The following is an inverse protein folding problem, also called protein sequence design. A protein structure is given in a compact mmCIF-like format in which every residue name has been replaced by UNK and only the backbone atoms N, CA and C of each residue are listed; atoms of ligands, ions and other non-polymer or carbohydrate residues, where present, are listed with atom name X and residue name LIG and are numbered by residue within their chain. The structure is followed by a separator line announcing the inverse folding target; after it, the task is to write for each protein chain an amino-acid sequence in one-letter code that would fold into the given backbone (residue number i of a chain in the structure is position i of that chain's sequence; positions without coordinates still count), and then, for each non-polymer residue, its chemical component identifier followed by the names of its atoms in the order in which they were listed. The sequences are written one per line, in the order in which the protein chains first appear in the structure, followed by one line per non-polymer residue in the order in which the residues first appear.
data_IF_019529651640
#
_entry.id   IF_019529651640
#
_cell.length_a   1.000
_cell.length_b   1.000
_cell.length_c   1.000
_cell.angle_alpha   90.00
_cell.angle_beta   90.00
_cell.angle_gamma   90.00
#
_symmetry.space_group_name_H-M   'P 1'
#
loop_
_entity.id
_entity.type
_entity.pdbx_description
1 polymer ?
#
# COMPACT_ATOMS: atom_id res chain seq x y z
N UNK A 1 -3.33 25.91 -8.52
CA UNK A 1 -3.49 24.60 -7.41
C UNK A 1 -4.87 23.98 -7.57
N UNK A 2 -5.41 23.32 -8.33
CA UNK A 2 -6.86 22.62 -8.01
C UNK A 2 -6.91 21.75 -7.01
N UNK A 3 -8.38 21.57 -6.35
CA UNK A 3 -8.49 20.23 -5.15
C UNK A 3 -7.88 19.31 -5.90
N UNK A 4 -7.92 18.94 -6.95
CA UNK A 4 -7.70 16.96 -7.43
C UNK A 4 -5.96 17.57 -7.41
N UNK A 5 -5.40 18.54 -7.61
CA UNK A 5 -3.68 18.73 -7.49
C UNK A 5 -2.97 18.31 -6.16
N UNK A 6 -4.05 18.60 -5.40
CA UNK A 6 -3.28 18.76 -3.70
C UNK A 6 -3.46 17.44 -3.55
N UNK A 7 -4.26 16.60 -3.82
CA UNK A 7 -4.73 15.43 -3.76
C UNK A 7 -3.75 14.24 -4.40
N UNK A 8 -3.94 14.25 -5.88
CA UNK A 8 -2.40 14.07 -6.88
C UNK A 8 -1.44 13.88 -5.83
N UNK A 9 -1.05 15.00 -5.48
CA UNK A 9 0.36 15.84 -4.76
C UNK A 9 0.41 14.25 -3.49
N UNK A 10 -0.53 14.64 -2.55
CA UNK A 10 -1.08 13.91 -1.12
C UNK A 10 -0.47 12.19 -1.84
N UNK A 11 -1.45 11.19 -2.47
CA UNK A 11 -1.48 10.31 -3.47
C UNK A 11 -0.40 10.22 -3.72
N UNK A 12 0.79 10.64 -4.08
CA UNK A 12 2.03 10.40 -4.72
C UNK A 12 3.00 10.27 -3.32
N UNK A 13 2.85 11.30 -2.76
CA UNK A 13 3.89 11.14 -1.09
C UNK A 13 3.65 9.79 -0.45
N UNK A 14 1.73 9.63 -0.24
CA UNK A 14 1.93 8.82 0.79
C UNK A 14 2.46 7.74 0.12
N UNK A 15 1.90 7.20 -1.16
CA UNK A 15 2.41 6.08 -2.30
C UNK A 15 4.45 5.52 -1.87
N UNK A 16 5.28 6.67 -1.96
CA UNK A 16 6.51 7.15 -1.63
C UNK A 16 6.90 6.99 -0.10
N UNK A 17 6.01 7.45 0.58
CA UNK A 17 6.81 7.01 1.79
C UNK A 17 6.17 5.62 2.12
N UNK A 18 5.30 4.53 1.70
CA UNK A 18 4.63 3.08 1.93
C UNK A 18 5.51 2.97 1.02
N UNK A 19 6.27 3.31 -0.17
CA UNK A 19 7.26 2.14 -0.66
C UNK A 19 8.57 2.29 -0.41
N UNK A 20 9.16 3.55 0.63
CA UNK A 20 9.92 3.46 1.45
C UNK A 20 9.82 2.58 2.87
N UNK A 21 8.96 2.77 3.24
CA UNK A 21 8.37 1.88 4.54
C UNK A 21 8.29 0.14 4.38
N UNK A 22 7.62 -0.25 3.13
CA UNK A 22 7.50 -1.57 2.91
C UNK A 22 9.20 -1.88 2.65
N UNK A 23 10.30 -1.26 2.09
CA UNK A 23 11.71 -1.62 1.76
C UNK A 23 12.10 -1.60 3.20
N UNK A 24 12.12 -0.44 3.95
CA UNK A 24 12.98 -0.40 4.70
C UNK A 24 12.87 -0.94 6.45
N UNK A 25 11.21 -1.33 6.46
CA UNK A 25 10.66 -2.08 7.70
C UNK A 25 10.77 -3.78 7.65
N UNK A 26 11.77 -4.16 8.60
CA UNK A 26 11.87 -5.77 8.82
C UNK A 26 10.16 -6.57 9.54
N UNK A 27 9.69 -6.10 10.46
CA UNK A 27 8.76 -6.96 10.95
C UNK A 27 7.40 -7.07 9.86
N UNK A 28 7.13 -7.92 9.92
CA UNK A 28 6.07 -8.69 8.69
C UNK A 28 4.71 -7.84 8.41
N UNK A 29 4.34 -8.00 9.89
CA UNK A 29 3.17 -6.81 10.05
C UNK A 29 3.23 -5.38 9.59
N UNK A 30 4.36 -5.10 9.72
CA UNK A 30 4.77 -3.24 9.64
C UNK A 30 4.86 -3.24 8.05
N UNK A 31 5.35 -4.11 7.29
CA UNK A 31 5.40 -4.26 5.78
C UNK A 31 4.03 -4.71 5.22
N UNK A 32 3.12 -5.17 6.03
CA UNK A 32 1.56 -5.74 5.40
C UNK A 32 0.92 -4.25 5.15
N UNK A 33 1.42 -3.40 6.66
CA UNK A 33 0.66 -2.10 6.47
C UNK A 33 1.09 -0.80 5.81
N UNK A 34 2.37 -0.99 5.34
CA UNK A 34 2.89 0.13 4.31
C UNK A 34 2.26 -0.71 3.17
N UNK A 35 2.13 -2.38 2.53
CA UNK A 35 1.39 -1.81 1.72
C UNK A 35 0.01 -1.80 1.18
N UNK A 36 -0.90 -1.87 2.41
CA UNK A 36 -2.11 -0.98 2.52
C UNK A 36 -1.87 0.33 2.25
N UNK A 37 -0.88 0.85 2.72
CA UNK A 37 -0.97 2.64 2.93
C UNK A 37 -0.23 2.81 0.81
N UNK A 38 0.12 1.97 0.40
CA UNK A 38 0.45 2.02 -1.34
C UNK A 38 -0.22 2.20 -1.56
N UNK A 39 -1.56 0.79 -1.40
CA UNK A 39 -2.58 1.11 -2.07
C UNK A 39 -3.49 1.97 -1.92
N UNK A 40 -3.56 2.70 -0.45
CA UNK A 40 -4.49 3.85 -0.53
C UNK A 40 -3.49 5.08 -1.25
N UNK A 41 -2.75 5.50 -0.99
CA UNK A 41 -2.23 6.33 -2.26
C UNK A 41 -2.28 6.33 -3.33
N UNK A 42 -2.09 5.11 -4.12
CA UNK A 42 -2.75 4.84 -5.63
C UNK A 42 -4.54 4.95 -5.74
N UNK A 43 -5.18 4.83 -4.95
CA UNK A 43 -6.57 4.83 -4.65
C UNK A 43 -6.75 6.41 -5.37
N UNK A 44 -6.20 7.49 -4.21
CA UNK A 44 -6.36 8.60 -3.78
C UNK A 44 -5.78 9.29 -5.37
N UNK A 45 -4.77 8.88 -6.01
CA UNK A 45 -4.70 9.26 -7.01
C UNK A 45 -5.47 8.78 -8.02
N UNK A 46 -6.26 7.93 -8.21
CA UNK A 46 -6.91 7.65 -9.23
C UNK A 46 -8.56 7.95 -9.24
N UNK A 47 -9.00 8.64 -7.53
CA UNK A 47 -10.31 8.93 -7.51
C UNK A 47 -9.88 10.90 -7.87
N UNK A 48 -8.64 11.08 -7.59
CA UNK A 48 -8.12 12.79 -7.90
C UNK A 48 -8.32 13.02 -9.44
N UNK A 49 -8.07 11.73 -10.05
CA UNK A 49 -7.73 11.74 -11.90
C UNK A 49 -8.96 11.96 -12.16
N UNK A 50 -10.09 11.20 -11.31
CA UNK A 50 -11.17 10.39 -11.93
C UNK A 50 -12.44 12.38 -11.56
N UNK A 51 -11.88 13.20 -11.18
CA UNK A 51 -12.55 14.60 -10.44
C UNK A 51 -12.26 15.22 -11.84
N UNK A 52 -11.32 15.40 -12.62
CA UNK A 52 -10.62 16.15 -13.95
C UNK A 52 -11.96 15.83 -14.97
N UNK A 53 -12.37 14.94 -14.83
CA UNK A 53 -13.04 14.74 -16.05
C UNK A 53 -13.98 16.10 -16.38
N UNK A 54 -14.26 15.90 -17.47
CA UNK A 54 -15.37 17.22 -18.08
C UNK A 54 -16.81 17.23 -17.88
N UNK A 55 -16.74 17.92 -16.91
CA UNK A 55 -18.85 17.70 -17.02
C UNK A 55 -18.70 17.96 -15.07
N UNK A 56 -20.15 18.03 -14.59
CA UNK A 56 -20.45 18.03 -12.95
C UNK A 56 -20.45 16.50 -12.26
N UNK A 57 -20.63 15.08 -12.98
CA UNK A 57 -19.98 14.03 -13.03
C UNK A 57 -18.66 13.81 -12.59
N UNK A 58 -17.96 13.53 -11.46
CA UNK A 58 -16.79 12.76 -12.11
C UNK A 58 -16.70 11.41 -12.52
N UNK A 59 -15.64 10.62 -13.39
CA UNK A 59 -15.78 10.11 -13.93
C UNK A 59 -16.08 8.23 -13.74
N UNK A 60 -16.77 7.79 -13.60
CA UNK A 60 -17.03 6.85 -13.20
C UNK A 60 -16.06 5.25 -13.34
N UNK A 61 -14.62 5.87 -13.91
CA UNK A 61 -14.44 4.55 -14.54
C UNK A 61 -13.29 3.83 -13.37
N UNK A 62 -12.56 5.49 -12.70
CA UNK A 62 -12.03 5.21 -11.67
C UNK A 62 -12.37 5.16 -10.32
N UNK A 63 -13.44 5.19 -10.30
CA UNK A 63 -14.53 4.72 -8.78
C UNK A 63 -15.11 3.32 -9.21
N UNK A 64 -15.36 2.71 -9.66
CA UNK A 64 -15.09 1.37 -9.92
C UNK A 64 -13.78 0.60 -9.85
N UNK A 65 -12.90 0.95 -10.17
CA UNK A 65 -11.67 0.69 -10.12
C UNK A 65 -10.80 0.71 -8.58
N UNK A 66 -11.08 1.66 -8.07
CA UNK A 66 -11.10 1.96 -6.64
C UNK A 66 -11.76 0.89 -5.76
N UNK A 67 -13.52 0.59 -6.24
CA UNK A 67 -14.21 0.13 -4.97
C UNK A 67 -13.66 -1.54 -4.76
N UNK A 68 -13.45 -2.24 -6.52
CA UNK A 68 -12.41 -2.77 -6.98
C UNK A 68 -11.20 -3.66 -6.28
N UNK A 69 -10.60 -2.39 -6.28
CA UNK A 69 -9.28 -2.21 -5.46
C UNK A 69 -9.21 -2.61 -4.19
N UNK A 70 -10.05 -1.75 -3.34
CA UNK A 70 -9.96 -1.65 -1.99
C UNK A 70 -10.11 -3.08 -1.69
N UNK A 71 -11.29 -3.67 -2.01
CA UNK A 71 -12.34 -5.66 -1.98
C UNK A 71 -10.62 -6.40 -1.84
N UNK A 72 -9.68 -5.76 -2.81
CA UNK A 72 -8.49 -6.64 -3.00
C UNK A 72 -7.47 -6.38 -2.11
N UNK A 73 -7.69 -5.55 -1.52
CA UNK A 73 -6.51 -5.08 -0.46
C UNK A 73 -7.00 -5.33 0.52
N UNK A 74 -8.06 -5.53 1.11
CA UNK A 74 -8.33 -6.24 2.31
C UNK A 74 -8.44 -7.72 2.08
N UNK A 75 -8.76 -8.13 1.13
CA UNK A 75 -8.42 -9.77 0.85
C UNK A 75 -7.16 -10.69 1.17
N UNK A 76 -6.15 -9.49 0.39
CA UNK A 76 -4.76 -10.03 0.24
C UNK A 76 -4.17 -9.58 2.05
N UNK A 77 -4.84 -8.56 2.32
CA UNK A 77 -4.52 -8.36 4.00
C UNK A 77 -4.67 -9.46 4.71
N UNK A 78 -5.51 -10.11 4.63
CA UNK A 78 -6.35 -11.35 5.36
C UNK A 78 -5.49 -12.57 5.06
N UNK A 79 -5.10 -12.58 3.94
CA UNK A 79 -4.25 -13.91 3.73
C UNK A 79 -2.85 -13.55 3.95
N UNK A 80 -2.21 -12.41 3.95
CA UNK A 80 -0.77 -11.70 4.59
C UNK A 80 -0.88 -12.18 5.60
N UNK A 81 -2.21 -11.62 6.61
CA UNK A 81 -1.85 -11.62 8.06
C UNK A 81 -1.97 -13.51 8.53
N UNK A 82 -2.81 -14.15 7.81
CA UNK A 82 -2.72 -15.69 7.87
C UNK A 82 -1.57 -16.32 7.88
N UNK A 83 -0.77 -16.00 6.67
CA UNK A 83 0.48 -16.30 6.95
C UNK A 83 1.61 -16.00 7.38
N UNK A 84 1.33 -14.55 7.58
CA UNK A 84 2.45 -14.11 8.76
C UNK A 84 2.28 -14.96 10.20
N UNK A 85 0.75 -14.74 10.84
CA UNK A 85 0.61 -15.89 11.88
C UNK A 85 1.44 -17.33 11.62
N UNK A 86 1.33 -18.16 10.41
CA UNK A 86 1.88 -19.66 9.88
C UNK A 86 3.19 -19.43 10.30
N UNK A 87 4.17 -18.43 9.46
CA UNK A 87 5.85 -17.95 9.79
C UNK A 87 5.70 -18.08 11.18
N UNK A 88 5.30 -17.24 11.84
CA UNK A 88 5.49 -17.11 13.62
C UNK A 88 5.27 -18.34 14.25
N UNK A 89 4.23 -19.25 14.20
CA UNK A 89 4.32 -20.37 14.41
C UNK A 89 5.06 -21.81 14.16
N UNK A 90 5.78 -21.53 12.72
CA UNK A 90 6.93 -22.18 12.19
C UNK A 90 8.08 -21.73 12.73
N UNK A 91 8.54 -20.61 13.00
CA UNK A 91 9.61 -19.87 13.38
C UNK A 91 9.81 -19.63 14.60
N UNK A 92 8.76 -19.06 15.06
CA UNK A 92 9.21 -18.30 16.60
C UNK A 92 9.03 -16.70 16.12
N UNK A 93 9.79 -16.37 14.69
CA UNK A 93 10.36 -15.03 14.48
C UNK A 93 9.32 -14.64 13.76
N UNK A 94 8.92 -13.09 13.61
CA UNK A 94 8.17 -12.16 12.94
C UNK A 94 9.02 -10.80 12.08
N UNK A 95 10.24 -11.09 12.04
CA UNK A 95 11.07 -10.78 11.30
C UNK A 95 11.88 -11.32 9.77
N UNK A 96 12.16 -10.52 9.03
CA UNK A 96 13.02 -11.78 8.38
C UNK A 96 14.90 -11.43 8.81
N UNK A 97 15.62 -12.61 8.49
CA UNK A 97 16.23 -13.20 8.97
C UNK A 97 17.24 -11.81 8.45
N UNK A 98 18.26 -11.83 9.22
CA UNK A 98 19.64 -11.05 9.05
C UNK A 98 20.03 -11.40 8.07
N UNK A 99 20.59 -10.88 6.90
CA UNK A 99 21.95 -11.76 6.01
C UNK A 99 23.09 -11.00 6.84
N UNK A 100 23.65 -11.71 7.33
CA UNK A 100 24.42 -11.53 7.93
C UNK A 100 25.98 -11.87 7.35
N UNK A 101 26.13 -10.73 6.15
CA UNK A 101 27.73 -10.53 5.35
C UNK A 101 28.53 -10.29 5.83
N UNK A 102 28.38 -9.48 7.37
CA UNK A 102 29.47 -8.98 7.88
C UNK A 102 30.58 -9.20 8.66
N UNK A 103 30.59 -10.96 8.92
CA UNK A 103 31.04 -11.63 9.48
C UNK A 103 32.98 -12.14 9.15
N UNK A 104 32.72 -12.06 7.54
CA UNK A 104 33.70 -12.15 6.74
C UNK A 104 34.55 -11.14 6.40
N UNK A 105 35.46 -10.06 7.12
CA UNK A 105 36.33 -9.62 7.08
C UNK A 105 37.91 -10.12 8.12
#
# INVERSE_FOLDING_TARGET
MDQADIYILAGMALFAIALHALAARRHLVRKVLAINILGGGCFLVLIAVARRAPGPVADPVPHAMVLTGIVVAVSVTAVALILVRRIRSATGRTDFPEDNRDDRV
#
